data_IF_162487850691
#
_entry.id   IF_162487850691
#
_cell.length_a   1.000
_cell.length_b   1.000
_cell.length_c   1.000
_cell.angle_alpha   90.00
_cell.angle_beta   90.00
_cell.angle_gamma   90.00
#
_symmetry.space_group_name_H-M   'P 1'
#
loop_
_entity.id
_entity.type
_entity.pdbx_description
1 polymer ?
#
# COMPACT_ATOMS: atom_id res chain seq x y z
N UNK A 1 18.88 -11.46 15.51
CA UNK A 1 18.15 -11.75 13.62
C UNK A 1 16.49 -11.32 14.31
N UNK A 2 15.89 -10.35 13.76
CA UNK A 2 14.90 -9.37 14.24
C UNK A 2 14.14 -10.63 13.29
N UNK A 3 12.82 -11.26 14.22
CA UNK A 3 11.80 -12.17 13.33
C UNK A 3 11.17 -11.41 12.83
N UNK A 4 11.06 -11.90 11.70
CA UNK A 4 10.08 -11.55 10.31
C UNK A 4 8.77 -11.11 11.01
N UNK A 5 8.31 -9.75 11.14
CA UNK A 5 7.21 -8.83 11.30
C UNK A 5 6.35 -8.84 9.85
N UNK A 6 5.00 -8.87 10.59
CA UNK A 6 4.02 -8.76 9.05
C UNK A 6 4.53 -7.57 8.55
N UNK A 7 4.66 -7.64 7.26
CA UNK A 7 4.71 -6.44 6.15
C UNK A 7 3.98 -6.49 4.69
N UNK A 8 3.63 -5.12 4.67
CA UNK A 8 2.87 -5.05 3.33
C UNK A 8 3.85 -4.31 2.51
N UNK A 9 3.63 -4.92 1.41
CA UNK A 9 4.43 -4.42 -0.02
C UNK A 9 3.51 -3.66 -0.93
N UNK A 10 3.01 -2.71 -1.18
CA UNK A 10 2.57 -1.62 -1.92
C UNK A 10 3.17 -1.35 -3.14
N UNK A 11 2.97 -2.01 -4.18
CA UNK A 11 3.59 -1.64 -5.65
C UNK A 11 2.39 -0.72 -6.40
N UNK A 12 3.00 0.80 -6.74
CA UNK A 12 2.22 1.79 -7.37
C UNK A 12 2.80 1.60 -8.60
N UNK A 13 1.75 2.38 -9.33
CA UNK A 13 1.91 2.50 -11.41
C UNK A 13 2.27 3.75 -10.67
N UNK A 14 3.91 3.91 -11.77
CA UNK A 14 4.52 4.87 -12.10
C UNK A 14 3.47 5.89 -12.59
N UNK A 15 2.56 6.02 -13.14
CA UNK A 15 1.47 7.25 -13.54
C UNK A 15 0.40 7.89 -12.58
N UNK A 16 0.93 7.13 -10.92
CA UNK A 16 -0.15 7.42 -9.58
C UNK A 16 1.06 8.32 -8.92
N UNK A 17 0.14 9.04 -7.90
CA UNK A 17 0.86 9.79 -7.22
C UNK A 17 0.56 9.47 -5.70
N UNK A 18 1.59 9.63 -4.89
CA UNK A 18 1.45 9.33 -3.51
C UNK A 18 0.50 10.76 -3.00
N UNK A 19 -0.34 11.00 -1.85
CA UNK A 19 -0.50 11.27 -0.81
C UNK A 19 0.06 11.50 0.33
N UNK A 20 0.86 12.50 0.53
CA UNK A 20 2.01 12.47 1.68
C UNK A 20 0.95 11.99 3.18
N UNK A 21 0.02 12.58 3.50
CA UNK A 21 -1.09 12.01 4.57
C UNK A 21 -1.45 10.52 4.58
N UNK A 22 -2.04 10.20 3.43
CA UNK A 22 -2.38 9.01 2.96
C UNK A 22 -1.61 7.75 3.64
N UNK A 23 -0.35 8.06 2.55
CA UNK A 23 0.74 7.21 2.80
C UNK A 23 1.48 7.34 4.51
N UNK A 24 1.65 7.99 5.08
CA UNK A 24 1.85 8.04 6.43
C UNK A 24 0.88 7.75 7.53
N UNK A 25 -0.96 7.92 7.13
CA UNK A 25 -1.86 7.10 7.32
C UNK A 25 -1.93 5.50 7.28
N UNK A 26 -1.10 4.93 6.10
CA UNK A 26 -1.27 3.91 6.07
C UNK A 26 0.66 3.40 6.95
N UNK A 27 1.35 4.38 7.42
CA UNK A 27 2.27 3.76 7.93
C UNK A 27 2.01 3.38 9.81
N UNK A 28 0.98 4.24 9.68
CA UNK A 28 1.14 4.57 11.60
C UNK A 28 -0.08 3.08 11.39
N UNK A 29 -0.66 2.52 10.60
CA UNK A 29 -1.81 1.66 10.66
C UNK A 29 -0.83 0.38 11.10
N UNK A 30 -0.26 0.07 9.99
CA UNK A 30 0.73 -1.01 9.83
C UNK A 30 1.63 -1.07 11.34
N UNK A 31 2.12 0.03 11.67
CA UNK A 31 2.93 -0.17 12.77
C UNK A 31 1.95 -0.18 14.24
N UNK A 32 1.03 0.54 14.45
CA UNK A 32 0.33 0.32 15.56
C UNK A 32 -1.03 -0.84 15.84
N UNK A 33 -1.41 -0.55 14.70
CA UNK A 33 -2.88 -1.92 14.34
C UNK A 33 -2.15 -3.45 14.18
N UNK A 34 -1.05 -3.16 13.32
CA UNK A 34 -0.77 -4.58 12.43
C UNK A 34 0.16 -5.14 13.13
N UNK A 35 1.03 -4.23 14.32
CA UNK A 35 2.16 -4.14 14.99
C UNK A 35 3.80 -4.95 13.35
N UNK A 36 3.32 -4.08 12.49
CA UNK A 36 4.08 -4.31 11.09
C UNK A 36 4.66 -2.88 10.24
N UNK A 37 4.99 -3.34 9.13
CA UNK A 37 5.59 -2.59 8.58
C UNK A 37 4.75 -2.18 7.02
N UNK A 38 5.24 -0.90 6.40
CA UNK A 38 4.52 -0.96 5.27
C UNK A 38 5.97 -0.11 4.39
N UNK A 39 6.02 -1.00 3.04
CA UNK A 39 6.76 -0.86 1.77
C UNK A 39 6.18 -0.68 0.95
N UNK A 40 6.62 0.92 -0.08
CA UNK A 40 5.82 1.22 -0.99
C UNK A 40 7.10 1.12 -2.16
N UNK A 41 6.64 0.63 -3.26
CA UNK A 41 7.67 0.90 -4.70
C UNK A 41 6.82 1.11 -5.77
N UNK A 42 7.44 2.55 -6.44
CA UNK A 42 6.97 2.52 -8.00
C UNK A 42 7.46 1.51 -8.75
N UNK A 43 6.56 0.77 -9.95
CA UNK A 43 6.90 0.18 -10.58
C UNK A 43 7.00 0.98 -12.21
N UNK A 44 8.21 0.85 -13.01
CA UNK A 44 7.54 1.08 -14.86
C UNK A 44 6.75 0.13 -15.05
N UNK A 45 6.25 -1.12 -14.59
CA UNK A 45 6.04 -2.13 -15.35
C UNK A 45 4.20 -1.55 -15.96
N UNK A 46 3.39 -1.76 -16.54
CA UNK A 46 2.31 -1.31 -17.00
C UNK A 46 1.17 -1.90 -16.13
N UNK A 47 0.70 -1.51 -15.06
CA UNK A 47 -0.17 -1.17 -13.65
C UNK A 47 -1.22 -0.73 -13.71
N UNK A 48 -2.52 -1.12 -14.34
CA UNK A 48 -3.96 -0.36 -14.23
C UNK A 48 -4.23 0.35 -13.02
N UNK A 49 -3.97 -0.68 -11.52
CA UNK A 49 -4.32 -0.16 -9.96
C UNK A 49 -2.63 -0.90 -9.49
N UNK A 50 -2.71 0.07 -8.07
CA UNK A 50 -1.45 -0.68 -6.66
C UNK A 50 -1.64 -1.82 -6.79
N UNK A 51 -0.64 -2.44 -6.58
CA UNK A 51 -0.93 -3.92 -6.15
C UNK A 51 -0.78 -4.18 -4.25
N UNK A 52 -0.71 -4.58 -3.47
CA UNK A 52 -0.91 -4.79 -2.08
C UNK A 52 -0.72 -6.30 -2.24
N UNK A 53 0.57 -6.37 -1.35
CA UNK A 53 1.31 -7.82 -1.15
C UNK A 53 1.83 -8.02 0.38
N UNK A 54 1.03 -9.01 0.87
CA UNK A 54 1.34 -9.44 2.27
C UNK A 54 2.74 -10.32 2.37
N UNK A 55 3.88 -9.48 2.86
CA UNK A 55 5.16 -10.41 2.79
C UNK A 55 5.63 -10.45 4.03
N UNK A 56 6.30 -11.48 5.25
CA UNK A 56 7.02 -11.55 6.26
C UNK A 56 6.24 -12.63 6.78
N UNK A 57 5.52 -13.02 7.98
CA UNK A 57 4.87 -13.04 8.61
C UNK A 57 3.95 -12.96 9.16
N UNK A 58 2.82 -13.33 9.47
CA UNK A 58 1.40 -12.66 9.52
C UNK A 58 0.93 -13.62 10.60
N UNK A 59 0.14 -13.12 11.60
CA UNK A 59 -0.66 -13.90 12.49
C UNK A 59 -1.71 -14.85 11.44
N UNK A 60 -2.26 -15.91 11.77
CA UNK A 60 -3.47 -16.59 11.07
C UNK A 60 -4.74 -15.57 11.42
N UNK A 61 -4.89 -15.15 10.02
CA UNK A 61 -6.18 -14.78 9.64
C UNK A 61 -6.28 -12.85 9.71
N UNK A 62 -4.71 -12.78 10.21
CA UNK A 62 -4.35 -10.93 10.28
C UNK A 62 -4.48 -10.27 9.31
N UNK A 63 -3.93 -11.09 8.28
CA UNK A 63 -4.21 -10.20 7.01
C UNK A 63 -5.29 -10.05 5.97
N UNK A 64 -5.92 -10.98 6.15
CA UNK A 64 -7.74 -10.86 5.60
C UNK A 64 -7.99 -9.79 6.22
N UNK A 65 -8.27 -9.00 7.12
CA UNK A 65 -9.03 -8.47 7.89
C UNK A 65 -8.08 -6.98 7.52
N UNK A 66 -6.69 -6.44 7.67
CA UNK A 66 -5.75 -5.75 7.15
C UNK A 66 -6.27 -5.30 5.73
N UNK A 67 -5.90 -6.29 4.72
CA UNK A 67 -6.24 -6.08 3.62
C UNK A 67 -7.73 -5.25 3.58
N UNK A 68 -8.87 -5.94 4.37
CA UNK A 68 -9.89 -5.21 3.99
C UNK A 68 -9.85 -3.59 3.89
N UNK A 69 -8.89 -3.52 5.49
CA UNK A 69 -8.88 -1.91 5.91
C UNK A 69 -8.02 -1.04 4.29
N UNK A 70 -7.26 -1.98 4.32
CA UNK A 70 -5.93 -1.40 3.63
C UNK A 70 -6.88 -1.19 2.09
N UNK A 71 -7.25 -2.14 1.45
CA UNK A 71 -8.09 -2.14 0.26
C UNK A 71 -9.34 -0.92 0.23
N UNK A 72 -10.33 -0.78 1.31
CA UNK A 72 -11.47 0.06 1.26
C UNK A 72 -11.16 1.54 1.08
N UNK A 73 -10.26 1.97 2.20
CA UNK A 73 -10.17 2.95 2.90
C UNK A 73 -9.04 4.25 2.90
N UNK A 74 -7.51 3.14 2.69
CA UNK A 74 -6.65 3.70 2.77
C UNK A 74 -5.56 4.06 1.33
N UNK A 75 -5.81 2.77 0.86
CA UNK A 75 -5.15 2.56 -0.75
C UNK A 75 -5.57 3.92 -1.58
N UNK A 76 -7.46 3.99 -1.64
CA UNK A 76 -7.90 5.29 -2.39
C UNK A 76 -7.31 6.76 -1.62
N UNK A 77 -7.58 7.14 -0.66
CA UNK A 77 -6.57 8.24 0.08
C UNK A 77 -5.24 8.40 0.15
N UNK A 78 -4.35 7.36 -0.15
CA UNK A 78 -3.01 7.28 -0.18
C UNK A 78 -2.66 7.16 -1.80
N UNK A 79 -3.30 6.83 -2.73
CA UNK A 79 -2.63 6.74 -4.29
C UNK A 79 -3.73 7.53 -5.69
N UNK A 80 -3.59 7.90 -6.22
CA UNK A 80 -4.12 8.44 -7.44
C UNK A 80 -3.42 8.38 -8.86
N UNK A 81 -4.71 8.47 -9.68
CA UNK A 81 -4.32 7.89 -10.65
C UNK A 81 -4.06 9.95 -11.60
N UNK A 82 -2.95 9.88 -12.39
CA UNK A 82 -2.76 11.13 -13.04
C UNK A 82 -3.24 10.86 -14.53
N UNK A 83 -4.31 9.41 -14.94
CA UNK A 83 -4.44 9.23 -16.26
C UNK A 83 -4.86 10.53 -17.04
N UNK A 84 -6.10 11.33 -16.15
CA UNK A 84 -6.41 12.63 -16.34
C UNK A 84 -5.82 13.50 -17.13
N UNK A 85 -4.44 13.79 -16.71
CA UNK A 85 -3.36 14.55 -17.07
C UNK A 85 -2.98 14.06 -18.36
N UNK A 86 -3.15 12.76 -18.75
CA UNK A 86 -1.89 12.46 -20.06
C UNK A 86 -3.38 12.24 -21.36
N UNK A 87 -4.60 12.50 -21.10
CA UNK A 87 -5.58 12.65 -22.29
C UNK A 87 -5.39 14.36 -22.66
N UNK A 88 -4.69 15.09 -22.29
CA UNK A 88 -4.63 16.97 -22.78
C UNK A 88 -3.19 17.09 -23.13
N UNK A 89 -2.58 16.07 -23.60
CA UNK A 89 -1.69 16.13 -24.71
C UNK A 89 -2.22 15.79 -26.05
#
# INVERSE_FOLDING_TARGET
MSTPSPCLLVIVPGNWEAVPEGVQELKRYMAHEVGGTLTVQRTPAPLRFPLVLPIGVWPPGSWRVARQDIELVLMSQAFFSLGWLEEVS
#
